data_IF_582575479887
#
_entry.id   IF_582575479887
#
_cell.length_a   1.000
_cell.length_b   1.000
_cell.length_c   1.000
_cell.angle_alpha   90.00
_cell.angle_beta   90.00
_cell.angle_gamma   90.00
#
_symmetry.space_group_name_H-M   'P 1'
#
loop_
_entity.id
_entity.type
_entity.pdbx_description
1 polymer ?
#
# COMPACT_ATOMS: atom_id res chain seq x y z
N UNK A 1 4.37 10.37 -10.45
CA UNK A 1 3.28 9.27 -10.09
C UNK A 1 2.71 8.74 -10.65
N UNK A 2 3.02 7.40 -10.70
CA UNK A 2 2.45 6.34 -11.45
C UNK A 2 2.16 5.41 -10.39
N UNK A 3 0.85 5.92 -9.86
CA UNK A 3 0.34 4.34 -8.52
C UNK A 3 -1.27 3.57 -9.18
N UNK A 4 -0.54 2.64 -9.21
CA UNK A 4 -1.79 1.72 -10.07
C UNK A 4 -2.79 0.71 -8.84
N UNK A 5 -3.95 0.92 -9.22
CA UNK A 5 -4.74 -0.65 -8.90
C UNK A 5 -3.69 -1.50 -8.25
N UNK A 6 -3.97 -2.17 -6.70
CA UNK A 6 -3.91 -3.34 -6.58
C UNK A 6 -4.45 -4.71 -7.04
N UNK A 7 -4.39 -5.56 -8.01
CA UNK A 7 -5.60 -6.46 -8.57
C UNK A 7 -5.15 -8.18 -8.65
N UNK A 8 -3.35 -8.41 -7.96
CA UNK A 8 -3.42 -9.70 -7.59
C UNK A 8 -1.83 -9.72 -7.16
N UNK A 9 -1.35 -10.33 -6.37
CA UNK A 9 -0.39 -10.24 -5.26
C UNK A 9 1.38 -9.71 -5.61
N UNK A 10 1.31 -9.86 -7.08
CA UNK A 10 2.79 -9.03 -7.32
C UNK A 10 2.47 -7.59 -7.65
N UNK A 11 1.50 -7.24 -8.29
CA UNK A 11 1.17 -5.67 -7.93
C UNK A 11 1.27 -5.17 -6.34
N UNK A 12 0.74 -5.87 -5.69
CA UNK A 12 1.08 -5.82 -4.04
C UNK A 12 2.38 -5.86 -3.64
N UNK A 13 3.37 -6.93 -3.71
CA UNK A 13 4.68 -6.68 -3.63
C UNK A 13 5.72 -5.31 -4.52
N UNK A 14 4.90 -5.03 -5.15
CA UNK A 14 5.26 -3.84 -6.32
C UNK A 14 4.76 -2.44 -5.42
N UNK A 15 3.60 -2.51 -4.80
CA UNK A 15 3.09 -1.41 -3.60
C UNK A 15 3.85 -1.32 -2.66
N UNK A 16 4.09 -2.82 -1.89
CA UNK A 16 5.03 -2.72 -0.91
C UNK A 16 7.00 -1.74 -1.26
N UNK A 17 7.07 -2.40 -2.32
CA UNK A 17 8.36 -2.02 -2.42
C UNK A 17 8.74 -0.14 -3.37
N UNK A 18 7.30 0.71 -3.28
CA UNK A 18 7.14 1.90 -3.83
C UNK A 18 7.08 2.19 -2.00
N UNK A 19 6.17 1.63 -1.27
CA UNK A 19 6.05 2.26 0.20
C UNK A 19 7.48 2.89 0.54
N UNK A 20 8.39 1.15 0.70
CA UNK A 20 9.25 1.41 1.22
C UNK A 20 10.07 2.80 0.87
N UNK A 21 10.28 3.00 -0.35
CA UNK A 21 11.04 4.49 -1.07
C UNK A 21 10.60 5.72 -0.41
N UNK A 22 9.04 5.22 0.08
CA UNK A 22 8.28 6.93 0.65
C UNK A 22 8.21 6.90 2.08
N UNK A 23 8.34 5.54 2.63
CA UNK A 23 8.10 6.14 4.37
C UNK A 23 8.51 6.63 4.84
N UNK A 24 9.54 7.26 4.77
CA UNK A 24 10.11 8.26 5.42
C UNK A 24 9.73 9.71 4.77
N UNK A 25 8.39 9.94 3.76
CA UNK A 25 8.56 11.24 3.01
C UNK A 25 8.16 12.24 4.80
N UNK A 26 8.43 13.46 4.67
CA UNK A 26 8.19 14.27 5.71
C UNK A 26 6.59 14.79 5.49
N UNK A 27 5.45 15.01 6.61
CA UNK A 27 4.24 15.39 6.37
C UNK A 27 4.02 16.84 5.34
N UNK A 28 3.98 17.06 4.42
CA UNK A 28 2.71 17.92 3.34
C UNK A 28 4.09 17.67 2.07
N UNK A 29 4.93 17.10 2.36
CA UNK A 29 5.39 16.49 0.30
C UNK A 29 4.66 15.74 -0.36
N UNK A 30 4.95 16.12 -1.40
CA UNK A 30 4.46 14.93 -2.58
C UNK A 30 4.39 13.49 -2.48
N UNK A 31 5.63 12.70 -1.94
CA UNK A 31 5.55 12.01 -1.49
C UNK A 31 4.84 11.28 -0.07
N UNK A 32 4.48 12.47 1.28
CA UNK A 32 4.01 11.67 1.97
C UNK A 32 2.36 11.30 1.52
N UNK A 33 2.06 11.75 0.41
CA UNK A 33 0.49 11.99 -0.38
C UNK A 33 0.81 10.59 -1.03
N UNK A 34 2.01 10.03 -1.76
CA UNK A 34 2.00 8.74 -1.95
C UNK A 34 2.10 7.78 -1.26
N UNK A 35 2.66 7.82 -0.09
CA UNK A 35 2.47 6.94 1.11
C UNK A 35 1.48 6.52 1.44
N UNK A 36 0.52 7.97 1.72
CA UNK A 36 -0.90 7.55 2.16
C UNK A 36 -1.92 6.94 1.06
N UNK A 37 -1.51 7.54 -0.14
CA UNK A 37 -2.28 6.00 -1.55
C UNK A 37 -1.49 4.93 -1.21
N UNK A 38 -0.32 4.17 -0.95
CA UNK A 38 -0.33 2.80 -1.44
C UNK A 38 -0.40 2.61 0.02
N UNK A 39 -0.17 2.61 1.03
CA UNK A 39 -1.46 2.38 2.14
C UNK A 39 -2.92 1.68 2.19
N UNK A 40 -3.43 2.95 1.92
CA UNK A 40 -4.90 2.55 1.70
C UNK A 40 -5.13 1.53 0.65
N UNK A 41 -4.09 1.32 -0.37
CA UNK A 41 -4.64 0.40 -1.45
C UNK A 41 -3.72 -0.90 -1.05
N UNK A 42 -3.16 -1.04 -0.45
CA UNK A 42 -2.42 -2.21 0.13
C UNK A 42 -3.20 -2.40 1.35
N UNK A 43 -4.16 -2.20 1.99
CA UNK A 43 -4.97 -2.49 3.39
C UNK A 43 -6.52 -3.15 2.75
N UNK A 44 -6.53 -1.93 1.54
CA UNK A 44 -8.31 -2.18 0.94
C UNK A 44 -7.80 -4.09 -0.12
N UNK A 45 -6.41 -4.25 -0.60
CA UNK A 45 -6.14 -5.57 -1.15
C UNK A 45 -6.17 -6.45 0.10
N UNK A 46 -5.34 -6.37 0.90
CA UNK A 46 -5.02 -7.18 2.59
C UNK A 46 -6.47 -7.39 2.57
N UNK A 47 -7.31 -6.52 2.79
CA UNK A 47 -8.62 -6.83 3.59
C UNK A 47 -10.12 -7.76 2.98
N UNK A 48 -9.21 -7.68 1.38
CA UNK A 48 -10.69 -8.56 0.65
C UNK A 48 -9.47 -9.85 0.28
N UNK A 49 -8.48 -10.11 0.28
CA UNK A 49 -7.64 -11.42 -0.07
C UNK A 49 -7.55 -12.26 1.31
N UNK A 50 -6.93 -11.47 2.36
CA UNK A 50 -6.29 -11.82 3.62
C UNK A 50 -7.05 -11.32 4.48
N UNK A 51 -8.74 -12.21 4.87
CA UNK A 51 -9.46 -11.89 5.91
C UNK A 51 -8.46 -13.09 7.17
N UNK A 52 -8.19 -11.47 8.02
CA UNK A 52 -7.95 -12.31 9.72
C UNK A 52 -8.99 -12.88 9.68
N UNK A 53 -8.65 -14.43 10.03
CA UNK A 53 -9.39 -15.00 10.98
C UNK A 53 -9.06 -15.48 12.19
N UNK A 54 -8.81 -14.44 13.17
CA UNK A 54 -8.46 -14.48 14.74
C UNK A 54 -8.51 -16.21 14.98
N UNK A 55 -7.29 -16.42 15.23
CA UNK A 55 -7.75 -18.09 16.43
C UNK A 55 -8.60 -17.93 17.03
N UNK A 56 -9.23 -18.94 17.20
CA UNK A 56 -10.89 -19.35 18.05
C UNK A 56 -9.98 -19.56 19.59
#
# INVERSE_FOLDING_TARGET
>A
MNIKPIKNNKDLQNAFKQLEQVFHAKKGTTEAGEMEILVTLIESYENKHYTFNPPA
#
